data_IF_490222404737
#
_entry.id   IF_490222404737
#
_cell.length_a   1.000
_cell.length_b   1.000
_cell.length_c   1.000
_cell.angle_alpha   90.00
_cell.angle_beta   90.00
_cell.angle_gamma   90.00
#
_symmetry.space_group_name_H-M   'P 1'
#
loop_
_entity.id
_entity.type
_entity.pdbx_description
1 polymer ?
#
# COMPACT_ATOMS: atom_id res chain seq x y z
N UNK A 1 10.33 11.13 -3.22
CA UNK A 1 9.92 11.98 -4.24
C UNK A 1 8.66 11.34 -5.43
N UNK A 2 7.59 12.13 -5.02
CA UNK A 2 6.70 11.48 -5.95
C UNK A 2 6.26 11.49 -7.21
N UNK A 3 6.85 12.31 -7.78
CA UNK A 3 6.81 12.19 -9.04
C UNK A 3 7.61 11.57 -9.89
N UNK A 4 8.61 11.18 -9.18
CA UNK A 4 9.47 10.04 -9.86
C UNK A 4 8.73 8.67 -9.82
N UNK A 5 8.12 8.37 -8.88
CA UNK A 5 7.04 6.93 -8.75
C UNK A 5 6.08 7.19 -9.50
N UNK A 6 5.18 8.05 -9.89
CA UNK A 6 4.41 8.55 -11.04
C UNK A 6 4.91 8.12 -12.39
N UNK A 7 5.84 8.63 -12.94
CA UNK A 7 6.96 8.28 -13.79
C UNK A 7 7.04 6.96 -14.29
N UNK A 8 8.19 6.18 -13.13
CA UNK A 8 8.93 5.20 -13.37
C UNK A 8 7.93 3.86 -12.95
N UNK A 9 7.45 4.30 -12.14
CA UNK A 9 6.67 2.68 -11.61
C UNK A 9 4.81 2.84 -12.30
N UNK A 10 4.29 4.05 -11.92
CA UNK A 10 2.69 4.05 -12.10
C UNK A 10 2.73 4.24 -13.43
N UNK A 11 3.33 4.66 -14.34
CA UNK A 11 3.25 5.19 -16.07
C UNK A 11 3.12 3.91 -16.70
N UNK A 12 4.26 3.20 -16.71
CA UNK A 12 4.18 1.89 -17.07
C UNK A 12 3.23 0.99 -16.47
N UNK A 13 2.84 0.80 -15.22
CA UNK A 13 1.68 -0.48 -14.69
C UNK A 13 0.46 0.03 -15.72
N UNK A 14 0.23 1.59 -15.91
CA UNK A 14 -0.94 1.75 -16.44
C UNK A 14 -1.39 1.90 -17.85
N UNK A 15 -0.16 1.91 -18.89
CA UNK A 15 0.00 2.40 -20.23
C UNK A 15 -1.06 1.65 -20.88
N UNK A 16 -1.52 0.55 -20.94
CA UNK A 16 -2.97 -0.10 -21.44
C UNK A 16 -4.16 0.13 -21.07
N UNK A 17 -4.06 1.13 -19.62
CA UNK A 17 -5.52 1.21 -19.00
C UNK A 17 -6.28 2.54 -19.58
N UNK A 18 -7.23 2.37 -19.60
CA UNK A 18 -7.66 3.54 -20.50
C UNK A 18 -8.72 4.15 -19.18
N UNK A 19 -8.35 4.69 -18.44
CA UNK A 19 -8.97 5.32 -16.88
C UNK A 19 -9.35 4.80 -16.04
N UNK A 20 -9.82 5.07 -14.99
CA UNK A 20 -9.79 4.30 -13.27
C UNK A 20 -9.21 3.81 -13.02
N UNK A 21 -8.23 4.26 -13.01
CA UNK A 21 -6.73 4.19 -11.77
C UNK A 21 -6.88 3.97 -10.13
N UNK A 22 -8.07 4.40 -10.11
CA UNK A 22 -8.27 4.06 -8.33
C UNK A 22 -9.24 3.14 -8.24
N UNK A 23 -10.03 2.50 -7.09
CA UNK A 23 -11.08 2.57 -6.97
C UNK A 23 -11.40 2.89 -4.86
N UNK A 24 -12.62 3.32 -4.69
CA UNK A 24 -12.72 3.50 -3.65
C UNK A 24 -13.73 2.19 -2.92
N UNK A 25 -13.47 1.95 -1.55
CA UNK A 25 -14.02 1.13 -1.37
C UNK A 25 -14.72 1.61 0.33
N UNK A 26 -16.59 2.01 0.68
CA UNK A 26 -17.20 2.32 2.46
C UNK A 26 -16.70 1.50 2.88
N UNK A 27 -15.79 2.22 3.70
CA UNK A 27 -14.76 1.68 5.03
C UNK A 27 -15.77 2.55 6.34
N UNK A 28 -17.28 2.21 6.61
CA UNK A 28 -18.37 2.65 7.26
C UNK A 28 -18.17 3.98 8.01
N UNK A 29 -17.93 4.22 9.51
CA UNK A 29 -18.20 5.67 9.98
C UNK A 29 -16.72 5.56 10.78
N UNK A 30 -16.30 6.77 11.29
CA UNK A 30 -15.12 7.18 11.86
C UNK A 30 -16.08 7.36 13.36
N UNK A 31 -15.29 6.33 14.49
CA UNK A 31 -15.36 6.14 15.60
C UNK A 31 -15.22 8.05 16.39
N UNK A 32 -16.19 8.28 17.27
CA UNK A 32 -16.04 9.43 18.34
C UNK A 32 -16.74 11.04 17.23
N UNK A 33 -16.85 10.84 15.84
CA UNK A 33 -17.41 12.13 15.01
C UNK A 33 -18.50 11.25 13.77
N UNK A 34 -18.55 9.99 13.25
CA UNK A 34 -19.59 9.15 12.80
C UNK A 34 -19.27 10.09 11.57
N UNK A 35 -18.10 10.48 11.03
CA UNK A 35 -17.74 10.51 9.29
C UNK A 35 -17.57 9.07 8.91
N UNK A 36 -18.05 9.37 7.59
CA UNK A 36 -18.14 8.43 6.50
C UNK A 36 -17.27 8.40 6.06
N UNK A 37 -16.21 7.05 6.53
CA UNK A 37 -14.74 7.17 5.65
C UNK A 37 -14.48 5.96 4.90
N UNK A 38 -13.90 5.84 3.74
CA UNK A 38 -13.72 5.00 2.48
C UNK A 38 -12.12 4.82 2.83
N UNK A 39 -11.81 3.77 2.30
CA UNK A 39 -10.60 3.41 1.27
C UNK A 39 -10.08 3.67 0.04
N UNK A 40 -9.20 4.51 -0.21
CA UNK A 40 -9.18 4.90 -1.93
C UNK A 40 -7.69 3.77 -1.88
N UNK A 41 -7.92 3.02 -2.88
CA UNK A 41 -6.62 1.90 -3.64
C UNK A 41 -6.58 2.29 -5.18
N UNK A 42 -5.00 1.93 -5.63
CA UNK A 42 -4.68 2.19 -7.02
C UNK A 42 -5.13 0.60 -7.02
N UNK A 43 -6.03 0.84 -8.36
CA UNK A 43 -6.43 -1.28 -8.87
C UNK A 43 -4.42 -1.67 -9.83
N UNK A 44 -4.95 -2.76 -9.63
CA UNK A 44 -4.11 -3.72 -10.10
C UNK A 44 -2.86 -3.49 -9.24
N UNK A 45 -2.72 -2.57 -7.90
CA UNK A 45 -1.46 -2.88 -7.42
C UNK A 45 -0.66 -4.45 -6.71
N UNK A 46 -0.08 -4.09 -6.54
CA UNK A 46 0.43 -5.71 -5.85
C UNK A 46 -0.07 -5.80 -4.37
N UNK A 47 -0.57 -6.91 -4.08
CA UNK A 47 -1.31 -7.16 -2.46
C UNK A 47 -0.51 -7.11 -1.90
N UNK A 48 0.59 -8.27 -2.09
CA UNK A 48 2.22 -8.78 -1.80
C UNK A 48 3.06 -7.76 -0.86
N UNK A 49 3.13 -6.76 -1.86
CA UNK A 49 3.98 -5.55 -1.38
C UNK A 49 3.61 -4.43 0.48
N UNK A 50 2.39 -4.52 0.43
CA UNK A 50 1.76 -3.96 1.53
C UNK A 50 2.60 -4.71 2.73
N UNK A 51 3.53 -3.70 3.46
CA UNK A 51 3.84 -3.95 4.64
C UNK A 51 4.86 -5.34 4.52
N UNK A 52 5.66 -5.67 3.20
CA UNK A 52 6.62 -6.43 2.99
C UNK A 52 7.51 -5.88 3.45
N UNK A 53 8.07 -4.35 3.25
CA UNK A 53 9.38 -4.08 3.94
C UNK A 53 9.21 -4.31 5.55
N UNK A 54 8.16 -3.14 6.43
CA UNK A 54 8.20 -3.40 7.49
C UNK A 54 8.32 -5.44 8.05
N UNK A 55 7.87 -5.97 7.08
CA UNK A 55 8.04 -7.91 7.62
C UNK A 55 9.15 -8.18 7.92
N UNK A 56 9.74 -7.62 6.54
CA UNK A 56 10.99 -7.50 6.52
C UNK A 56 12.28 -7.34 7.84
N UNK A 57 11.91 -6.01 8.10
CA UNK A 57 12.41 -5.37 9.33
C UNK A 57 12.46 -6.00 10.50
N UNK A 58 11.04 -6.78 10.79
CA UNK A 58 10.58 -7.12 11.54
C UNK A 58 11.54 -8.91 11.99
N UNK A 59 11.51 -9.88 11.02
CA UNK A 59 12.16 -10.87 10.65
C UNK A 59 13.47 -10.76 11.30
N UNK A 60 14.21 -9.87 10.41
CA UNK A 60 15.39 -9.44 10.87
C UNK A 60 15.85 -9.19 11.97
N UNK A 61 14.79 -8.05 12.65
CA UNK A 61 15.29 -8.10 13.97
C UNK A 61 15.22 -9.29 15.17
N UNK A 62 13.98 -10.16 15.04
CA UNK A 62 13.81 -11.43 15.70
C UNK A 62 14.94 -12.27 15.18
N UNK A 63 15.26 -12.82 13.86
CA UNK A 63 16.50 -13.47 13.66
C UNK A 63 17.78 -13.11 14.50
N UNK A 64 18.01 -11.36 14.57
CA UNK A 64 18.93 -11.45 15.03
C UNK A 64 19.20 -11.40 16.26
N UNK A 65 18.05 -11.11 17.33
CA UNK A 65 17.82 -11.94 18.72
C UNK A 65 17.67 -13.29 18.87
N UNK A 66 17.63 -14.07 18.23
CA UNK A 66 17.31 -15.38 17.85
C UNK A 66 19.27 -15.87 18.38
N UNK A 67 19.50 -15.50 17.60
CA UNK A 67 20.96 -15.07 16.90
C UNK A 67 22.16 -14.85 18.38
N UNK A 68 21.81 -13.77 18.71
CA UNK A 68 22.14 -13.67 20.22
C UNK A 68 22.37 -14.64 21.43
N UNK A 69 21.17 -15.48 21.18
CA UNK A 69 20.74 -16.10 22.06
C UNK A 69 21.65 -17.33 22.52
#
# INVERSE_FOLDING_TARGET
KDVAKLFEVLGPRYAERKGGYTRVLKAGFRYGDMAPMAIIELVDRDESAKGAADKARVAAEEEAAFAEE
#
